data_IF_841740663760
#
_entry.id   IF_841740663760
#
_cell.length_a   1.000
_cell.length_b   1.000
_cell.length_c   1.000
_cell.angle_alpha   90.00
_cell.angle_beta   90.00
_cell.angle_gamma   90.00
#
_symmetry.space_group_name_H-M   'P 1'
#
loop_
_entity.id
_entity.type
_entity.pdbx_description
1 polymer ?
#
# COMPACT_ATOMS: atom_id res chain seq x y z
N UNK A 1 39.04 -90.37 67.70
CA UNK A 1 40.16 -90.35 67.95
C UNK A 1 40.56 -88.90 67.97
N UNK A 2 39.99 -88.26 69.15
CA UNK A 2 41.51 -87.29 69.34
C UNK A 2 42.55 -86.27 68.65
N UNK A 3 42.59 -85.42 69.02
CA UNK A 3 42.50 -84.25 70.17
C UNK A 3 42.18 -82.87 70.03
N UNK A 4 41.86 -82.00 70.73
CA UNK A 4 41.73 -81.62 71.92
C UNK A 4 43.26 -80.86 72.25
N UNK A 5 43.34 -79.29 71.33
CA UNK A 5 44.77 -78.48 72.09
C UNK A 5 44.00 -77.20 72.23
N UNK A 6 44.50 -76.32 72.79
CA UNK A 6 43.87 -74.94 73.27
C UNK A 6 44.45 -73.67 72.76
N UNK A 7 43.05 -72.56 73.50
CA UNK A 7 43.08 -71.21 74.15
C UNK A 7 44.69 -70.49 73.78
N UNK A 8 44.62 -69.33 72.59
CA UNK A 8 45.70 -68.43 72.34
C UNK A 8 44.63 -67.10 72.54
N UNK A 9 44.37 -66.44 74.21
CA UNK A 9 43.79 -65.47 73.95
C UNK A 9 44.38 -64.13 73.34
N UNK A 10 43.86 -63.65 72.56
CA UNK A 10 44.29 -61.96 71.83
C UNK A 10 42.98 -60.90 72.52
N UNK A 11 43.95 -60.08 73.31
CA UNK A 11 43.54 -58.90 73.76
C UNK A 11 42.76 -58.15 73.14
N UNK A 12 41.41 -57.82 73.18
CA UNK A 12 40.54 -56.95 72.87
C UNK A 12 41.04 -55.56 72.97
N UNK A 13 41.76 -54.68 72.21
CA UNK A 13 41.83 -53.41 72.11
C UNK A 13 40.73 -52.58 72.09
N UNK A 14 39.70 -52.29 72.37
CA UNK A 14 38.77 -51.17 72.28
C UNK A 14 39.23 -49.77 72.40
N UNK A 15 40.20 -49.37 70.64
CA UNK A 15 40.22 -48.31 70.59
C UNK A 15 38.50 -47.64 70.14
N UNK A 16 37.69 -47.10 70.92
CA UNK A 16 36.98 -45.94 70.14
C UNK A 16 37.87 -45.15 69.38
N UNK A 17 37.30 -44.84 68.10
CA UNK A 17 37.74 -43.39 67.49
C UNK A 17 36.50 -42.66 66.81
N UNK A 18 35.68 -42.57 68.44
CA UNK A 18 34.62 -42.23 67.81
C UNK A 18 33.89 -40.45 68.15
N UNK A 19 35.58 -39.79 68.08
CA UNK A 19 35.45 -38.17 68.17
C UNK A 19 36.04 -37.82 67.43
N UNK A 20 36.29 -38.36 66.09
CA UNK A 20 36.77 -37.47 64.91
C UNK A 20 36.26 -37.91 63.83
N UNK A 21 34.37 -38.04 63.74
CA UNK A 21 33.75 -37.58 62.54
C UNK A 21 33.09 -36.47 62.18
N UNK A 22 33.14 -35.82 63.14
CA UNK A 22 32.24 -34.27 62.83
C UNK A 22 33.24 -33.39 62.57
N UNK A 23 34.47 -33.42 62.96
CA UNK A 23 35.62 -32.43 62.13
C UNK A 23 35.82 -33.10 60.76
N UNK A 24 35.35 -34.42 60.58
CA UNK A 24 35.81 -34.49 59.15
C UNK A 24 34.54 -34.18 58.00
N UNK A 25 33.09 -34.41 58.68
CA UNK A 25 32.01 -33.95 58.41
C UNK A 25 31.87 -32.36 57.81
N UNK A 26 32.68 -31.06 58.75
CA UNK A 26 32.71 -30.36 58.36
C UNK A 26 33.81 -29.95 57.86
N UNK A 27 34.98 -30.13 57.45
CA UNK A 27 36.05 -29.86 56.56
C UNK A 27 35.38 -30.28 55.17
N UNK A 28 34.37 -31.45 54.95
CA UNK A 28 33.76 -32.23 53.89
C UNK A 28 33.22 -31.09 53.53
N UNK A 29 32.38 -30.41 54.12
CA UNK A 29 31.27 -29.29 53.92
C UNK A 29 31.65 -27.88 53.52
N UNK A 30 33.20 -27.63 54.08
CA UNK A 30 33.60 -26.61 53.81
C UNK A 30 33.91 -26.60 52.32
N UNK A 31 34.93 -27.96 51.98
CA UNK A 31 35.59 -28.02 50.07
C UNK A 31 34.22 -28.22 49.80
N UNK A 32 32.71 -28.93 49.93
CA UNK A 32 31.83 -28.47 48.89
C UNK A 32 31.78 -27.18 48.49
N UNK A 33 31.30 -26.57 49.79
CA UNK A 33 30.62 -25.42 49.79
C UNK A 33 31.72 -24.67 48.79
N UNK A 34 33.21 -24.32 48.89
CA UNK A 34 34.33 -23.81 48.31
C UNK A 34 34.15 -24.24 46.75
N UNK A 35 33.77 -25.67 46.34
CA UNK A 35 33.99 -26.08 44.99
C UNK A 35 32.71 -25.29 44.21
N UNK A 36 31.51 -25.67 44.76
CA UNK A 36 30.37 -24.96 44.46
C UNK A 36 30.46 -23.41 43.96
N UNK A 37 31.25 -22.50 45.01
CA UNK A 37 31.28 -21.16 44.92
C UNK A 37 32.29 -21.07 43.38
N UNK A 38 33.47 -21.65 43.49
CA UNK A 38 34.27 -22.32 42.52
C UNK A 38 33.77 -22.45 40.96
N UNK A 39 32.68 -23.44 40.86
CA UNK A 39 31.99 -23.79 39.66
C UNK A 39 30.69 -22.16 39.07
N UNK A 40 30.50 -21.53 40.58
CA UNK A 40 29.54 -20.66 40.13
C UNK A 40 30.28 -19.67 39.65
N UNK A 41 32.06 -18.77 40.18
CA UNK A 41 32.53 -18.56 39.48
C UNK A 41 32.98 -18.32 38.53
N UNK A 42 33.47 -19.71 38.06
CA UNK A 42 33.64 -19.92 36.45
C UNK A 42 32.62 -19.48 35.59
N UNK A 43 31.40 -20.42 36.03
CA UNK A 43 29.88 -19.99 35.02
C UNK A 43 29.49 -18.20 35.09
N UNK A 44 30.04 -17.58 35.95
CA UNK A 44 29.92 -16.08 36.16
C UNK A 44 31.27 -15.45 34.96
N UNK A 45 32.05 -16.03 35.24
CA UNK A 45 33.62 -15.99 34.26
C UNK A 45 33.28 -15.84 33.01
N UNK A 46 33.18 -17.17 32.77
CA UNK A 46 32.59 -18.02 31.14
C UNK A 46 31.67 -16.95 30.38
N UNK A 47 30.46 -16.65 31.40
CA UNK A 47 29.16 -16.03 30.92
C UNK A 47 29.95 -14.55 30.34
N UNK A 48 30.84 -14.26 31.05
CA UNK A 48 31.26 -12.62 30.70
C UNK A 48 32.77 -12.68 30.08
N UNK A 49 33.12 -13.66 29.57
CA UNK A 49 34.70 -13.79 28.73
C UNK A 49 34.30 -14.25 27.89
N UNK A 50 33.35 -15.28 27.50
CA UNK A 50 32.61 -15.61 26.20
C UNK A 50 31.78 -14.70 25.96
N UNK A 51 31.37 -13.62 26.11
CA UNK A 51 30.44 -12.52 25.89
C UNK A 51 30.60 -12.68 24.07
N UNK A 52 29.76 -12.66 22.69
CA UNK A 52 29.59 -13.14 21.99
C UNK A 52 30.23 -11.48 20.83
N UNK A 53 31.08 -11.44 20.20
CA UNK A 53 31.42 -9.91 19.69
C UNK A 53 30.42 -9.93 18.69
N UNK A 54 30.02 -9.05 17.88
CA UNK A 54 28.92 -8.50 16.93
C UNK A 54 30.01 -7.72 15.85
N UNK A 55 30.10 -8.19 14.91
CA UNK A 55 30.57 -7.15 14.01
C UNK A 55 29.26 -6.58 13.00
N UNK A 56 29.14 -5.23 13.09
CA UNK A 56 28.22 -4.46 12.25
C UNK A 56 28.54 -3.55 11.38
N UNK A 57 28.12 -3.62 9.94
CA UNK A 57 28.84 -2.91 9.26
C UNK A 57 27.74 -1.96 8.50
N UNK A 58 27.98 -0.64 9.29
CA UNK A 58 27.48 0.56 9.18
C UNK A 58 28.04 1.75 8.52
N UNK A 59 27.07 2.41 7.33
CA UNK A 59 27.72 3.21 6.18
C UNK A 59 28.80 3.03 6.21
N UNK A 60 29.14 1.77 5.04
CA UNK A 60 30.81 1.29 4.96
C UNK A 60 31.86 0.99 6.39
N UNK A 61 31.16 2.01 7.79
CA UNK A 61 32.24 1.32 9.12
C UNK A 61 31.33 0.20 9.43
N UNK A 62 33.72 -0.54 9.95
CA UNK A 62 32.87 -1.86 11.08
C UNK A 62 33.12 -1.49 12.10
N UNK A 63 31.80 -1.90 12.83
CA UNK A 63 31.55 -1.64 14.50
C UNK A 63 31.98 -2.94 14.95
N UNK A 64 32.38 -3.27 16.83
CA UNK A 64 32.51 -4.09 16.93
C UNK A 64 31.81 -3.74 18.00
N UNK A 65 30.89 -4.51 18.38
CA UNK A 65 29.82 -4.23 19.72
C UNK A 65 29.77 -5.71 20.59
N UNK A 66 30.26 -5.73 21.78
CA UNK A 66 29.56 -6.78 22.55
C UNK A 66 27.99 -7.20 22.67
N UNK A 67 27.82 -7.67 23.20
CA UNK A 67 26.52 -8.65 23.27
C UNK A 67 25.40 -7.94 23.91
N UNK A 68 25.77 -7.10 25.52
CA UNK A 68 24.71 -5.84 25.68
C UNK A 68 24.65 -4.56 24.90
N UNK A 69 25.78 -4.35 23.91
CA UNK A 69 25.70 -3.13 23.05
C UNK A 69 24.88 -3.57 21.54
N UNK A 70 24.66 -4.96 21.20
CA UNK A 70 24.02 -5.17 20.10
C UNK A 70 22.42 -4.90 20.56
N UNK A 71 22.50 -5.42 21.46
CA UNK A 71 21.09 -5.57 21.92
C UNK A 71 20.55 -3.72 22.18
N UNK A 72 21.20 -3.03 22.71
CA UNK A 72 20.67 -1.87 22.32
C UNK A 72 20.85 -1.18 21.06
N UNK A 73 21.66 -1.73 20.46
CA UNK A 73 21.54 -1.10 19.00
C UNK A 73 20.64 -2.00 18.02
N UNK A 74 19.96 -2.99 18.16
CA UNK A 74 18.70 -3.76 17.64
C UNK A 74 17.66 -2.82 17.93
N UNK A 75 17.64 -2.33 19.42
CA UNK A 75 16.28 -1.47 20.03
C UNK A 75 16.28 -0.51 19.09
N UNK A 76 17.75 0.68 19.28
CA UNK A 76 17.82 1.61 18.26
C UNK A 76 17.53 1.54 17.07
N UNK A 77 17.72 0.72 16.54
CA UNK A 77 17.57 0.39 15.08
C UNK A 77 15.97 0.15 15.21
N UNK A 78 15.30 -0.61 15.25
CA UNK A 78 13.82 -0.66 15.90
C UNK A 78 13.01 0.57 15.37
N UNK A 79 13.49 1.27 16.36
CA UNK A 79 12.80 2.69 17.15
C UNK A 79 13.22 3.29 15.87
N UNK A 80 14.33 3.30 15.21
CA UNK A 80 14.36 4.65 13.93
C UNK A 80 13.76 3.99 12.83
N UNK A 81 13.51 2.58 13.00
CA UNK A 81 12.84 2.04 11.35
C UNK A 81 11.39 2.39 11.68
N UNK A 82 10.78 2.58 12.66
CA UNK A 82 9.33 2.74 13.43
C UNK A 82 9.12 4.04 12.28
N UNK A 83 9.96 5.31 13.15
CA UNK A 83 9.93 6.64 13.06
C UNK A 83 10.27 6.83 11.44
N UNK A 84 10.87 6.11 10.99
CA UNK A 84 11.54 6.92 9.46
C UNK A 84 10.03 6.18 8.27
N UNK A 85 9.59 5.32 8.73
CA UNK A 85 8.00 4.57 8.58
C UNK A 85 7.15 6.00 8.17
N UNK A 86 6.95 7.29 10.15
CA UNK A 86 5.80 7.32 9.81
C UNK A 86 6.51 9.23 9.50
N UNK A 87 7.72 8.73 8.93
CA UNK A 87 8.21 9.64 8.24
C UNK A 87 8.29 10.29 6.72
N UNK A 88 8.35 8.78 5.44
CA UNK A 88 8.49 8.76 4.96
C UNK A 88 7.04 8.88 4.52
N UNK A 89 5.89 8.55 4.90
CA UNK A 89 4.39 8.90 4.63
C UNK A 89 4.26 10.52 5.01
N UNK A 90 4.27 10.87 6.07
CA UNK A 90 4.36 12.40 6.22
C UNK A 90 5.26 13.43 4.74
N UNK A 91 6.25 13.05 4.87
CA UNK A 91 7.02 13.33 3.36
C UNK A 91 6.72 13.25 1.88
N UNK A 92 5.28 12.27 1.83
CA UNK A 92 5.12 12.19 0.76
C UNK A 92 3.83 12.74 0.56
N UNK A 93 2.76 12.36 1.50
CA UNK A 93 1.57 13.41 1.88
C UNK A 93 1.65 14.67 0.44
N UNK A 94 1.89 15.92 1.00
CA UNK A 94 2.25 16.82 0.26
C UNK A 94 2.24 16.91 -0.93
N UNK A 95 3.69 16.08 -1.27
CA UNK A 95 3.84 15.75 -2.91
C UNK A 95 2.93 15.15 -3.61
N UNK A 96 1.76 14.14 -2.76
CA UNK A 96 0.94 12.87 -3.28
C UNK A 96 -0.32 14.08 -3.72
N UNK A 97 -0.56 14.30 -2.81
CA UNK A 97 -1.76 15.33 -2.70
C UNK A 97 -1.41 16.63 -3.90
N UNK A 98 -0.76 17.59 -4.11
CA UNK A 98 -0.23 18.16 -4.69
C UNK A 98 0.22 17.62 -6.65
N UNK A 99 0.45 16.48 -6.88
CA UNK A 99 0.45 15.83 -8.01
C UNK A 99 -0.84 15.25 -8.31
N UNK A 100 -2.05 14.92 -7.29
CA UNK A 100 -3.33 14.47 -7.44
C UNK A 100 -4.16 15.53 -7.77
N UNK A 101 -4.05 17.01 -7.35
CA UNK A 101 -4.71 18.10 -8.04
C UNK A 101 -4.25 18.42 -8.88
N UNK A 102 -2.82 18.14 -9.75
CA UNK A 102 -2.63 18.73 -10.95
C UNK A 102 -3.03 17.97 -11.85
N UNK A 103 -3.20 16.41 -11.78
CA UNK A 103 -4.15 15.36 -12.61
C UNK A 103 -5.20 15.67 -12.77
N UNK A 104 -6.21 15.32 -11.68
CA UNK A 104 -7.80 15.84 -11.52
C UNK A 104 -8.11 17.27 -11.89
N UNK A 105 -7.10 18.60 -11.83
CA UNK A 105 -7.93 19.72 -12.62
C UNK A 105 -8.04 19.87 -14.07
N UNK A 106 -7.57 18.82 -14.89
CA UNK A 106 -8.24 18.72 -16.18
C UNK A 106 -9.59 18.11 -16.55
N UNK A 107 -10.18 17.20 -15.72
CA UNK A 107 -10.92 16.53 -15.63
C UNK A 107 -12.01 17.28 -14.83
N UNK A 108 -12.06 17.99 -13.55
CA UNK A 108 -12.48 19.02 -12.90
C UNK A 108 -12.91 20.14 -14.71
N UNK A 109 -12.36 20.35 -14.52
CA UNK A 109 -12.41 21.98 -16.38
C UNK A 109 -12.93 21.18 -17.37
N UNK A 110 -13.12 19.99 -17.25
CA UNK A 110 -14.09 19.40 -18.82
C UNK A 110 -15.26 18.91 -18.02
N UNK A 111 -15.88 18.83 -17.19
CA UNK A 111 -17.23 19.04 -16.61
C UNK A 111 -18.12 19.93 -17.10
N UNK A 112 -17.93 21.35 -17.36
CA UNK A 112 -18.64 21.68 -17.92
C UNK A 112 -19.24 21.78 -19.46
N UNK A 113 -17.51 21.21 -20.00
CA UNK A 113 -18.24 20.84 -21.68
C UNK A 113 -19.10 19.78 -21.89
N UNK A 114 -18.47 18.59 -21.30
CA UNK A 114 -19.44 17.59 -21.10
C UNK A 114 -21.06 17.59 -20.76
N UNK A 115 -21.58 18.78 -19.33
CA UNK A 115 -22.64 19.25 -19.04
C UNK A 115 -23.21 19.90 -20.42
N UNK A 116 -22.90 20.90 -21.26
CA UNK A 116 -23.26 21.64 -22.24
C UNK A 116 -23.60 20.08 -23.69
N UNK A 117 -22.58 19.61 -23.79
CA UNK A 117 -23.10 18.52 -24.51
C UNK A 117 -24.51 17.87 -24.37
N UNK A 118 -24.66 17.54 -22.76
CA UNK A 118 -25.27 16.15 -22.41
C UNK A 118 -26.75 17.45 -22.84
N UNK A 119 -26.96 18.13 -22.41
CA UNK A 119 -28.05 19.49 -22.02
C UNK A 119 -27.96 19.86 -23.58
N UNK A 120 -27.42 19.72 -24.64
CA UNK A 120 -27.69 20.25 -26.55
C UNK A 120 -28.56 19.64 -26.37
N UNK A 121 -29.30 20.48 -27.56
CA UNK A 121 -30.30 19.24 -28.73
C UNK A 121 -29.70 18.69 -29.25
N UNK A 122 -28.65 18.39 -29.90
CA UNK A 122 -27.80 17.20 -30.64
C UNK A 122 -27.89 15.92 -29.56
N UNK A 123 -26.87 16.49 -28.04
CA UNK A 123 -27.08 15.43 -27.18
C UNK A 123 -28.37 14.63 -26.90
N UNK A 124 -29.27 15.52 -26.82
CA UNK A 124 -30.93 14.82 -26.46
C UNK A 124 -31.46 13.96 -27.46
N UNK A 125 -31.53 14.38 -28.73
CA UNK A 125 -31.88 13.40 -29.65
C UNK A 125 -31.00 12.18 -29.92
N UNK A 126 -30.00 12.40 -29.58
CA UNK A 126 -28.87 11.27 -30.07
C UNK A 126 -29.25 10.47 -29.00
N UNK A 127 -29.02 10.55 -27.66
CA UNK A 127 -29.76 9.57 -26.39
C UNK A 127 -30.97 9.27 -26.72
N UNK A 128 -32.06 9.39 -27.13
CA UNK A 128 -33.33 9.05 -27.22
C UNK A 128 -33.60 8.45 -28.16
N UNK A 129 -32.71 8.00 -29.69
CA UNK A 129 -32.75 7.56 -30.41
C UNK A 129 -31.42 6.13 -30.08
N UNK A 130 -30.80 6.25 -29.15
CA UNK A 130 -30.03 4.75 -28.67
C UNK A 130 -30.49 4.26 -27.28
N UNK A 131 -31.53 5.22 -26.93
CA UNK A 131 -32.00 4.60 -25.98
C UNK A 131 -33.32 3.61 -26.44
N UNK A 132 -34.06 4.15 -27.82
CA UNK A 132 -34.88 3.14 -28.26
C UNK A 132 -34.19 2.06 -29.07
N UNK A 133 -33.22 1.89 -29.55
CA UNK A 133 -32.43 0.96 -29.40
C UNK A 133 -31.98 0.06 -28.29
N UNK A 134 -32.18 0.64 -27.12
CA UNK A 134 -31.80 -0.61 -25.82
C UNK A 134 -30.51 -0.21 -25.46
N UNK A 135 -29.51 0.58 -25.63
CA UNK A 135 -28.21 0.85 -25.86
C UNK A 135 -27.77 1.84 -24.65
N UNK A 136 -28.74 2.66 -24.31
CA UNK A 136 -28.33 3.88 -23.47
C UNK A 136 -26.79 3.91 -22.67
N UNK A 137 -27.23 3.02 -21.26
CA UNK A 137 -26.32 3.11 -20.83
C UNK A 137 -24.91 2.92 -21.14
N UNK A 138 -24.49 1.87 -21.77
CA UNK A 138 -23.02 1.78 -21.94
C UNK A 138 -22.96 2.83 -23.47
N UNK A 139 -23.52 3.10 -23.75
CA UNK A 139 -23.57 4.79 -24.85
C UNK A 139 -22.94 5.49 -23.68
N UNK A 140 -23.54 6.08 -23.26
CA UNK A 140 -23.32 7.15 -22.05
C UNK A 140 -22.35 7.01 -21.30
N UNK A 141 -21.71 5.92 -21.01
CA UNK A 141 -20.30 5.39 -20.22
C UNK A 141 -19.27 5.70 -20.96
N UNK A 142 -19.48 5.50 -22.61
CA UNK A 142 -18.22 5.57 -23.81
C UNK A 142 -18.60 7.17 -23.68
N UNK A 143 -19.60 8.08 -23.72
CA UNK A 143 -19.42 9.25 -24.21
C UNK A 143 -18.86 10.11 -22.97
N UNK A 144 -19.13 9.48 -22.09
CA UNK A 144 -18.35 9.84 -20.53
C UNK A 144 -16.67 10.01 -20.50
N UNK A 145 -16.42 8.92 -21.13
CA UNK A 145 -14.91 8.21 -21.33
C UNK A 145 -14.03 9.05 -21.66
N UNK A 146 -15.10 9.47 -22.97
CA UNK A 146 -13.91 10.21 -24.23
C UNK A 146 -14.29 11.28 -24.16
N UNK A 147 -14.88 12.07 -23.10
CA UNK A 147 -15.29 13.32 -23.43
C UNK A 147 -14.95 14.07 -21.59
N UNK A 148 -14.98 13.14 -21.14
CA UNK A 148 -14.11 13.69 -19.71
C UNK A 148 -12.99 13.00 -19.72
N UNK A 149 -12.79 11.35 -19.37
CA UNK A 149 -11.50 11.27 -19.49
C UNK A 149 -10.66 10.73 -20.07
N UNK A 150 -10.49 10.38 -21.89
CA UNK A 150 -10.09 10.77 -22.33
C UNK A 150 -9.30 12.01 -22.61
N UNK A 151 -10.55 13.07 -23.00
CA UNK A 151 -10.25 14.50 -23.20
C UNK A 151 -9.65 15.60 -21.94
N UNK A 152 -9.76 14.62 -21.16
CA UNK A 152 -8.34 15.39 -19.73
C UNK A 152 -7.45 15.18 -19.80
N UNK A 153 -6.96 13.64 -20.48
CA UNK A 153 -5.54 13.16 -20.14
C UNK A 153 -5.60 12.38 -18.73
N UNK A 154 -6.47 12.26 -17.93
CA UNK A 154 -6.28 11.71 -16.75
C UNK A 154 -5.22 10.39 -16.76
N UNK A 155 -5.92 9.71 -17.69
CA UNK A 155 -4.93 8.53 -17.80
C UNK A 155 -3.42 8.55 -17.50
N UNK A 156 -3.20 9.54 -18.67
CA UNK A 156 -1.58 9.60 -18.82
C UNK A 156 -1.41 10.08 -17.28
N UNK A 157 -1.69 11.58 -16.97
CA UNK A 157 -1.35 11.50 -15.86
C UNK A 157 -1.45 11.02 -14.32
N UNK A 158 -2.17 10.05 -14.32
CA UNK A 158 -2.37 8.90 -13.44
C UNK A 158 -0.89 7.82 -13.52
N UNK A 159 -1.16 7.20 -14.58
CA UNK A 159 0.19 7.00 -15.11
C UNK A 159 1.57 7.20 -14.95
N UNK A 160 1.59 8.63 -15.65
CA UNK A 160 3.18 9.25 -14.52
C UNK A 160 3.01 9.57 -13.18
N UNK A 161 1.76 9.92 -12.46
CA UNK A 161 1.99 9.76 -11.03
C UNK A 161 2.53 8.93 -10.33
N UNK A 162 2.10 7.77 -10.97
CA UNK A 162 2.28 6.43 -10.73
C UNK A 162 3.88 5.98 -10.55
N UNK A 163 4.52 5.84 -11.77
CA UNK A 163 5.90 6.13 -12.33
C UNK A 163 6.64 7.09 -11.06
N UNK A 164 6.33 8.04 -11.07
CA UNK A 164 6.78 9.01 -10.40
C UNK A 164 7.04 8.63 -8.78
N UNK A 165 5.82 8.04 -8.43
CA UNK A 165 5.76 7.92 -6.86
C UNK A 165 6.40 6.93 -6.70
N UNK A 166 6.76 5.50 -7.68
CA UNK A 166 7.57 4.72 -7.00
C UNK A 166 9.14 5.05 -6.87
N UNK A 167 9.18 6.18 -8.46
CA UNK A 167 10.84 6.55 -8.13
C UNK A 167 11.15 7.86 -6.82
N UNK A 168 9.94 8.54 -6.08
CA UNK A 168 10.17 9.29 -4.89
C UNK A 168 10.13 9.17 -3.87
N UNK A 169 8.96 7.91 -3.52
CA UNK A 169 8.92 6.95 -2.48
C UNK A 169 10.84 6.15 -2.38
N UNK A 170 11.17 5.71 -3.57
CA UNK A 170 12.79 4.79 -3.58
C UNK A 170 13.95 5.95 -2.59
N UNK A 171 13.62 7.49 -3.07
CA UNK A 171 14.22 8.16 -2.87
C UNK A 171 14.06 8.78 -1.70
N UNK A 172 12.71 9.32 -0.71
CA UNK A 172 12.58 9.21 0.72
C UNK A 172 13.38 8.07 1.15
N UNK A 173 13.28 6.93 0.83
CA UNK A 173 13.74 5.69 1.84
C UNK A 173 15.12 5.69 1.83
N UNK A 174 15.85 6.15 0.63
CA UNK A 174 17.42 5.90 0.62
C UNK A 174 17.68 7.19 2.01
N UNK A 175 16.66 8.46 1.81
CA UNK A 175 17.64 9.36 2.63
C UNK A 175 17.29 9.20 3.89
N UNK A 176 16.09 8.10 4.36
CA UNK A 176 15.85 8.04 5.61
C UNK A 176 16.85 6.94 6.20
N UNK A 177 17.40 5.46 5.30
CA UNK A 177 18.08 4.53 5.35
C UNK A 177 19.31 5.80 5.76
N UNK A 178 20.03 6.20 5.28
CA UNK A 178 21.63 7.01 5.20
C UNK A 178 21.33 7.98 6.49
N UNK A 179 20.02 8.46 6.56
CA UNK A 179 20.06 9.84 7.97
C UNK A 179 20.42 8.26 9.07
N UNK A 180 19.41 7.41 9.10
CA UNK A 180 19.86 6.58 10.18
C UNK A 180 21.18 5.06 10.35
N UNK A 181 21.78 5.34 9.44
CA UNK A 181 23.27 4.79 9.37
C UNK A 181 24.37 6.30 9.97
N UNK A 182 23.74 6.88 9.74
CA UNK A 182 24.76 8.10 10.35
C UNK A 182 24.44 8.36 11.84
N UNK A 183 22.99 8.28 11.92
CA UNK A 183 22.77 8.09 13.36
C UNK A 183 23.07 7.14 14.16
N UNK A 184 23.54 6.38 13.87
CA UNK A 184 23.70 4.82 14.31
C UNK A 184 25.33 5.13 14.39
N UNK A 185 25.71 5.46 13.50
CA UNK A 185 27.35 5.58 13.84
C UNK A 185 27.64 6.44 14.55
N UNK A 186 27.36 7.50 14.87
CA UNK A 186 27.62 8.57 15.78
C UNK A 186 27.54 7.86 17.19
N UNK A 187 26.33 7.57 17.46
CA UNK A 187 25.47 6.74 18.65
C UNK A 187 27.27 5.47 19.32
N UNK A 188 27.36 4.89 18.21
CA UNK A 188 28.10 3.68 18.61
C UNK A 188 29.62 3.71 18.25
N UNK A 189 29.98 4.54 17.69
CA UNK A 189 31.11 4.66 16.67
C UNK A 189 32.32 4.96 18.05
N UNK A 190 31.85 5.69 19.15
CA UNK A 190 32.57 5.70 20.30
C UNK A 190 32.69 4.97 21.40
N UNK A 191 31.73 3.61 20.87
CA UNK A 191 31.86 2.41 21.97
C UNK A 191 32.23 1.33 21.31
N UNK A 192 33.16 1.35 20.32
CA UNK A 192 33.69 0.25 20.20
C UNK A 192 34.54 -0.66 20.81
N UNK A 193 34.72 -1.91 20.72
CA UNK A 193 35.41 -2.39 21.58
C UNK A 193 36.35 -3.26 20.38
N UNK A 194 37.60 -2.55 21.04
CA UNK A 194 38.48 -3.38 20.36
C UNK A 194 39.19 -4.38 20.61
N UNK A 195 38.87 -5.66 19.15
CA UNK A 195 39.18 -6.56 19.30
C UNK A 195 40.53 -6.78 18.81
N UNK A 196 41.72 -8.01 19.43
CA UNK A 196 42.62 -8.33 19.30
C UNK A 196 42.70 -9.27 17.78
N UNK A 197 43.47 -8.95 16.90
CA UNK A 197 43.15 -9.01 15.32
C UNK A 197 42.91 -10.57 14.74
N UNK A 198 43.29 -11.39 15.71
CA UNK A 198 42.83 -13.22 14.98
C UNK A 198 41.28 -13.12 15.28
N UNK A 199 40.59 -12.88 15.74
CA UNK A 199 39.61 -13.32 16.61
C UNK A 199 38.72 -12.16 15.69
N UNK A 200 39.00 -11.21 15.20
CA UNK A 200 38.39 -10.33 14.47
C UNK A 200 37.52 -11.06 13.23
N UNK A 201 38.53 -11.99 12.95
CA UNK A 201 38.29 -12.24 11.37
C UNK A 201 37.04 -13.39 11.26
N UNK A 202 36.66 -13.87 12.39
CA UNK A 202 35.64 -15.08 12.58
C UNK A 202 34.34 -14.66 12.97
N UNK A 203 34.38 -13.86 13.05
CA UNK A 203 32.88 -13.15 13.54
C UNK A 203 32.05 -12.69 12.55
N UNK A 204 30.64 -13.00 13.11
CA UNK A 204 29.38 -12.79 12.70
C UNK A 204 29.63 -11.84 12.16
N UNK A 205 29.66 -11.64 10.97
CA UNK A 205 29.21 -9.85 10.14
C UNK A 205 28.38 -10.03 9.84
N UNK A 206 26.90 -8.60 10.46
CA UNK A 206 25.84 -8.25 9.93
C UNK A 206 26.48 -7.26 9.08
N UNK A 207 26.08 -7.09 7.45
CA UNK A 207 26.15 -6.25 6.65
C UNK A 207 24.57 -5.27 6.93
N UNK A 208 24.81 -4.13 7.56
CA UNK A 208 23.61 -3.55 7.36
C UNK A 208 23.10 -2.75 5.87
N UNK A 209 23.91 -2.21 5.96
CA UNK A 209 23.98 -1.45 4.40
C UNK A 209 23.38 -2.08 3.18
N UNK A 210 24.30 -3.30 2.97
CA UNK A 210 23.74 -4.52 2.10
C UNK A 210 22.09 -5.16 2.64
N UNK A 211 22.16 -5.34 4.08
CA UNK A 211 20.83 -5.88 4.35
C UNK A 211 19.36 -4.57 4.02
N UNK A 212 20.06 -3.28 4.03
CA UNK A 212 18.96 -2.25 3.79
C UNK A 212 19.05 -1.85 2.44
N UNK A 213 19.80 -2.32 2.03
CA UNK A 213 19.62 -1.91 -0.13
C UNK A 213 18.61 -3.30 -0.23
N UNK A 214 18.71 -4.18 0.52
CA UNK A 214 18.54 -5.83 -0.17
C UNK A 214 16.66 -5.54 0.20
N UNK A 215 15.86 -4.85 1.68
CA UNK A 215 15.08 -4.72 2.11
C UNK A 215 14.38 -3.71 0.96
N UNK A 216 15.28 -2.74 1.21
CA UNK A 216 14.40 -1.32 0.17
C UNK A 216 14.33 -2.43 -1.35
N UNK A 217 14.90 -2.77 -2.08
CA UNK A 217 14.85 -3.33 -3.23
C UNK A 217 13.70 -4.46 -3.43
N UNK A 218 13.79 -5.34 -2.23
CA UNK A 218 12.23 -5.96 -2.22
C UNK A 218 11.02 -5.46 -2.30
N UNK A 219 10.99 -4.50 -1.17
CA UNK A 219 10.23 -3.28 -0.99
C UNK A 219 9.61 -3.05 -2.69
N UNK A 220 10.52 -2.12 -3.47
CA UNK A 220 10.35 -1.73 -4.20
C UNK A 220 9.63 -2.69 -5.57
N UNK A 221 10.57 -4.05 -5.23
CA UNK A 221 9.97 -5.01 -6.58
C UNK A 221 8.84 -5.28 -5.91
N UNK A 222 8.15 -5.60 -5.12
CA UNK A 222 7.05 -5.65 -4.59
C UNK A 222 5.62 -5.06 -4.60
N UNK A 223 6.28 -3.38 -4.63
CA UNK A 223 5.43 -2.52 -5.39
C UNK A 223 4.94 -2.59 -6.81
N UNK A 224 6.31 -2.85 -7.83
CA UNK A 224 6.04 -2.89 -9.06
C UNK A 224 5.20 -4.30 -9.03
N UNK A 225 5.48 -5.31 -8.65
CA UNK A 225 4.48 -6.42 -8.87
C UNK A 225 3.17 -6.40 -8.51
N UNK A 226 2.93 -5.62 -7.66
CA UNK A 226 1.49 -5.36 -6.98
C UNK A 226 1.40 -4.16 -8.06
N UNK A 227 1.50 -3.39 -8.89
CA UNK A 227 1.14 -2.88 -9.71
C UNK A 227 1.12 -3.56 -11.30
N UNK A 228 2.10 -4.37 -11.40
CA UNK A 228 1.98 -5.58 -12.37
C UNK A 228 1.24 -6.63 -12.35
N UNK A 229 0.79 -7.31 -11.36
CA UNK A 229 -0.03 -8.12 -10.86
C UNK A 229 -1.23 -7.90 -10.92
N UNK A 230 -2.10 -6.77 -10.54
CA UNK A 230 -3.13 -5.90 -10.64
C UNK A 230 -3.68 -5.32 -11.80
N UNK A 231 -2.97 -6.00 -12.96
CA UNK A 231 -2.95 -5.48 -14.14
C UNK A 231 -3.91 -6.31 -14.58
N UNK A 232 -3.81 -7.50 -14.29
CA UNK A 232 -4.91 -8.83 -14.63
C UNK A 232 -6.07 -8.50 -13.93
N UNK A 233 -6.60 -8.09 -12.70
CA UNK A 233 -7.42 -7.97 -11.52
C UNK A 233 -8.06 -6.64 -11.11
N UNK A 234 -8.46 -6.10 -11.60
CA UNK A 234 -9.45 -4.90 -10.86
C UNK A 234 -9.05 -3.92 -10.04
N UNK A 235 -7.41 -4.15 -10.15
CA UNK A 235 -7.26 -2.84 -9.03
C UNK A 235 -6.09 -1.88 -9.56
N UNK A 236 -5.95 -2.19 -10.82
CA UNK A 236 -4.64 -1.67 -11.57
C UNK A 236 -5.68 0.04 -11.84
N UNK A 237 -5.31 1.18 -11.50
CA UNK A 237 -5.97 2.30 -11.18
C UNK A 237 -5.39 2.60 -13.25
N UNK A 238 -5.44 2.23 -14.13
CA UNK A 238 -4.92 2.34 -15.36
C UNK A 238 -6.31 2.04 -16.45
N UNK A 239 -7.50 1.32 -16.17
CA UNK A 239 -8.34 1.36 -17.05
C UNK A 239 -9.32 2.75 -16.75
N UNK A 240 -8.99 3.79 -17.08
CA UNK A 240 -10.11 4.96 -17.06
C UNK A 240 -11.57 4.87 -17.67
N UNK A 241 -11.79 3.31 -17.97
CA UNK A 241 -13.50 2.93 -17.88
C UNK A 241 -13.71 2.49 -16.53
N UNK A 242 -13.26 2.16 -15.29
CA UNK A 242 -13.10 2.00 -14.45
C UNK A 242 -13.62 3.42 -13.82
N UNK A 243 -12.97 4.17 -13.84
CA UNK A 243 -12.88 5.80 -13.79
C UNK A 243 -14.71 5.98 -14.01
N UNK A 244 -14.57 6.30 -15.26
CA UNK A 244 -15.85 6.39 -15.65
C UNK A 244 -17.07 5.41 -15.95
N UNK A 245 -16.85 4.28 -15.21
CA UNK A 245 -17.83 3.62 -14.62
C UNK A 245 -18.33 4.50 -13.22
N UNK A 246 -17.25 4.35 -12.03
CA UNK A 246 -17.57 5.03 -10.79
C UNK A 246 -18.23 6.46 -11.08
N UNK A 247 -18.10 7.09 -12.31
CA UNK A 247 -18.61 8.18 -12.57
C UNK A 247 -20.12 8.25 -13.37
N UNK A 248 -20.57 6.85 -13.46
CA UNK A 248 -21.60 6.39 -14.18
C UNK A 248 -22.35 6.12 -13.13
N UNK A 249 -22.22 4.80 -12.31
CA UNK A 249 -22.68 4.58 -11.01
C UNK A 249 -23.27 5.94 -10.15
N UNK A 250 -22.38 7.02 -9.66
CA UNK A 250 -22.87 7.97 -9.18
C UNK A 250 -23.51 8.72 -10.55
N UNK A 251 -23.71 9.42 -11.52
CA UNK A 251 -24.68 9.94 -12.51
C UNK A 251 -26.11 9.25 -12.78
N UNK A 252 -26.10 8.22 -13.16
CA UNK A 252 -26.79 7.47 -14.18
C UNK A 252 -28.19 6.90 -13.50
N UNK A 253 -28.18 6.64 -12.40
CA UNK A 253 -29.11 5.64 -11.31
C UNK A 253 -30.84 6.15 -11.65
N UNK A 254 -30.94 7.26 -11.78
CA UNK A 254 -32.32 7.85 -12.12
C UNK A 254 -32.96 9.17 -12.83
N UNK A 255 -32.03 9.80 -13.30
CA UNK A 255 -32.26 10.66 -14.34
C UNK A 255 -32.62 10.57 -15.68
N UNK A 256 -31.32 9.32 -16.46
CA UNK A 256 -31.70 9.29 -17.77
C UNK A 256 -33.18 8.33 -17.63
N UNK A 257 -33.39 7.69 -17.10
CA UNK A 257 -34.86 7.11 -16.78
C UNK A 257 -35.99 7.82 -16.90
N UNK A 258 -36.03 8.56 -16.77
CA UNK A 258 -36.91 10.26 -16.05
C UNK A 258 -37.11 10.41 -17.13
N UNK A 259 -36.14 11.35 -18.08
CA UNK A 259 -36.20 11.99 -18.99
C UNK A 259 -37.02 11.27 -20.54
N UNK A 260 -36.39 10.00 -20.90
CA UNK A 260 -36.68 8.59 -21.12
C UNK A 260 -38.40 8.56 -20.98
N UNK A 261 -38.69 8.64 -20.04
CA UNK A 261 -39.96 8.41 -19.69
C UNK A 261 -41.50 10.10 -20.29
N UNK A 262 -40.68 10.73 -19.57
CA UNK A 262 -41.08 12.00 -20.20
C UNK A 262 -41.27 12.25 -21.54
N UNK A 263 -40.10 11.78 -22.55
CA UNK A 263 -40.14 11.62 -23.70
C UNK A 263 -40.80 10.97 -24.69
N UNK A 264 -40.96 9.87 -24.19
CA UNK A 264 -41.78 8.44 -24.49
C UNK A 264 -43.43 8.94 -24.20
N UNK A 265 -43.70 9.52 -23.21
CA UNK A 265 -44.87 9.86 -23.00
C UNK A 265 -45.34 11.07 -23.76
N UNK A 266 -44.85 11.79 -24.08
CA UNK A 266 -44.97 12.91 -25.24
C UNK A 266 -45.15 12.14 -26.86
N UNK A 267 -44.25 11.25 -26.93
CA UNK A 267 -44.18 10.95 -28.46
C UNK A 267 -45.79 10.08 -28.86
N UNK A 268 -46.05 8.92 -27.41
CA UNK A 268 -47.17 8.55 -27.09
C UNK A 268 -48.54 9.40 -27.10
N UNK A 269 -48.43 10.85 -26.53
CA UNK A 269 -49.25 12.17 -26.68
C UNK A 269 -49.43 12.87 -27.80
N UNK A 270 -48.35 12.87 -28.55
CA UNK A 270 -48.47 13.67 -29.17
C UNK A 270 -48.68 12.96 -31.12
N UNK A 271 -48.61 11.27 -30.75
CA UNK A 271 -49.43 10.42 -31.97
C UNK A 271 -50.87 10.57 -31.57
N UNK A 272 -50.97 10.23 -30.52
CA UNK A 272 -52.78 10.76 -30.04
C UNK A 272 -53.70 11.46 -30.35
N UNK A 273 -53.01 12.72 -30.31
CA UNK A 273 -52.88 14.45 -30.55
C UNK A 273 -53.31 14.74 -32.09
N UNK A 274 -52.01 14.46 -33.03
CA UNK A 274 -52.33 14.26 -34.25
C UNK A 274 -53.01 14.02 -34.97
N UNK A 275 -53.92 13.06 -34.80
CA UNK A 275 -55.23 12.12 -34.95
C UNK A 275 -56.67 12.67 -34.76
N UNK A 276 -56.34 13.50 -33.31
CA UNK A 276 -57.78 13.94 -32.87
C UNK A 276 -57.70 15.71 -32.67
N UNK A 277 -56.66 16.53 -33.42
CA UNK A 277 -56.94 18.33 -33.22
C UNK A 277 -56.12 18.52 -34.46
N UNK A 278 -56.13 17.93 -35.36
CA UNK A 278 -55.42 18.34 -37.05
C UNK A 278 -57.24 18.40 -37.80
N UNK A 279 -58.30 19.06 -37.08
CA UNK A 279 -59.61 18.86 -38.02
C UNK A 279 -59.93 20.46 -37.71
N UNK A 280 -59.65 21.18 -37.26
CA UNK A 280 -60.57 22.48 -36.98
C UNK A 280 -59.80 24.15 -37.41
N UNK A 281 -58.29 24.42 -37.52
CA UNK A 281 -57.45 24.92 -37.96
C UNK A 281 -57.07 25.55 -39.75
N UNK A 282 -57.11 24.52 -40.39
CA UNK A 282 -56.43 24.57 -41.49
C UNK A 282 -58.28 24.61 -42.63
N UNK A 283 -59.13 24.96 -42.07
CA UNK A 283 -60.29 25.34 -42.70
C UNK A 283 -60.90 26.92 -43.15
N UNK A 284 -59.84 27.98 -42.24
CA UNK A 284 -60.25 29.29 -42.30
C UNK A 284 -60.16 29.85 -43.27
N UNK A 285 -58.41 29.45 -44.02
CA UNK A 285 -57.89 29.94 -44.89
C UNK A 285 -57.31 29.31 -45.89
N UNK A 286 -58.10 28.51 -46.99
CA UNK A 286 -57.97 28.58 -48.41
C UNK A 286 -58.87 28.40 -49.15
N UNK A 287 -59.60 28.94 -49.73
CA UNK A 287 -60.07 28.56 -51.65
C UNK A 287 -59.36 28.58 -52.15
N UNK A 288 -58.87 28.08 -53.45
CA UNK A 288 -57.85 28.31 -54.11
C UNK A 288 -56.32 27.58 -54.38
N UNK A 289 -55.67 27.05 -54.61
CA UNK A 289 -54.57 26.59 -55.01
C UNK A 289 -53.70 25.56 -54.25
N UNK A 290 -52.28 24.39 -55.25
CA UNK A 290 -52.17 23.56 -55.24
C UNK A 290 -50.49 23.74 -54.69
N UNK A 291 -51.02 25.46 -54.80
CA UNK A 291 -49.12 26.39 -54.33
C UNK A 291 -49.51 26.86 -52.25
N UNK A 292 -50.44 26.46 -51.64
CA UNK A 292 -50.51 26.94 -50.32
C UNK A 292 -49.75 26.57 -49.45
N UNK A 293 -49.16 24.85 -50.14
CA UNK A 293 -48.43 23.94 -48.67
C UNK A 293 -46.95 25.09 -48.48
N UNK A 294 -46.83 25.73 -49.43
CA UNK A 294 -45.25 26.02 -48.81
C UNK A 294 -44.84 26.93 -48.15
N UNK A 295 -46.10 28.04 -47.77
CA UNK A 295 -46.08 29.16 -46.70
C UNK A 295 -46.42 28.68 -44.92
N UNK A 296 -47.35 27.85 -44.78
CA UNK A 296 -47.90 27.54 -43.57
C UNK A 296 -46.71 26.80 -42.80
N UNK A 297 -45.82 25.96 -43.31
CA UNK A 297 -44.61 25.01 -43.03
C UNK A 297 -43.35 26.18 -41.92
N UNK A 298 -43.09 27.27 -42.65
CA UNK A 298 -42.14 27.88 -41.62
C UNK A 298 -42.50 28.28 -40.17
N UNK A 299 -43.94 28.74 -40.10
CA UNK A 299 -44.58 29.91 -38.92
C UNK A 299 -44.81 28.51 -38.00
N UNK A 300 -45.53 27.15 -38.53
CA UNK A 300 -45.50 25.93 -37.47
C UNK A 300 -43.68 25.06 -37.05
N UNK A 301 -43.04 25.29 -37.82
CA UNK A 301 -41.39 24.88 -37.75
C UNK A 301 -40.86 25.72 -36.42
N UNK A 302 -41.07 27.10 -36.54
CA UNK A 302 -41.00 27.70 -35.67
C UNK A 302 -40.93 27.70 -34.72
N UNK A 303 -42.35 27.44 -34.43
CA UNK A 303 -42.90 27.62 -32.53
C UNK A 303 -43.17 26.10 -32.25
N UNK A 304 -42.60 25.02 -32.92
CA UNK A 304 -42.25 23.62 -32.26
C UNK A 304 -41.42 23.31 -31.84
N UNK A 305 -40.17 24.30 -32.47
CA UNK A 305 -38.64 24.49 -32.01
C UNK A 305 -37.97 25.26 -31.43
N UNK A 306 -39.03 26.65 -31.20
CA UNK A 306 -39.30 27.48 -29.67
C UNK A 306 -39.80 26.53 -28.57
N UNK A 307 -40.76 26.43 -28.49
CA UNK A 307 -41.01 25.20 -27.49
C UNK A 307 -40.30 24.27 -26.49
N UNK A 308 -39.84 23.59 -27.72
CA UNK A 308 -38.83 22.20 -27.56
C UNK A 308 -37.13 22.74 -26.68
N UNK A 309 -36.92 24.39 -27.35
CA UNK A 309 -35.51 24.03 -26.88
C UNK A 309 -35.92 25.49 -25.21
N UNK A 310 -36.92 25.88 -24.96
CA UNK A 310 -37.48 26.38 -23.47
C UNK A 310 -37.85 25.32 -22.41
N UNK A 311 -38.29 24.30 -23.14
CA UNK A 311 -38.69 23.43 -22.08
C UNK A 311 -37.03 22.60 -22.00
N UNK A 312 -36.26 22.53 -22.55
CA UNK A 312 -34.93 21.75 -22.99
C UNK A 312 -34.07 22.68 -21.71
N UNK A 313 -34.34 24.17 -21.69
CA UNK A 313 -33.34 25.22 -20.72
C UNK A 313 -33.90 24.77 -19.74
N UNK A 314 -35.32 24.82 -19.55
CA UNK A 314 -35.98 24.31 -17.66
C UNK A 314 -35.65 22.82 -17.00
N UNK A 315 -35.39 21.92 -18.46
CA UNK A 315 -34.39 20.67 -17.77
C UNK A 315 -33.54 20.89 -17.45
N UNK A 316 -32.92 21.84 -18.10
CA UNK A 316 -31.05 21.95 -17.44
C UNK A 316 -30.72 23.18 -16.54
N UNK A 317 -31.73 23.70 -16.51
CA UNK A 317 -31.73 24.72 -15.18
C UNK A 317 -32.26 23.76 -14.23
N UNK A 318 -32.75 22.37 -14.34
CA UNK A 318 -33.45 21.28 -13.39
C UNK A 318 -32.42 20.99 -12.68
N UNK A 319 -31.45 20.30 -13.35
CA UNK A 319 -30.93 19.13 -13.65
C UNK A 319 -29.17 19.34 -13.41
N UNK A 320 -28.76 20.32 -14.43
CA UNK A 320 -27.67 20.57 -14.23
C UNK A 320 -27.14 20.33 -12.97
N UNK A 321 -27.17 21.40 -12.07
CA UNK A 321 -26.68 21.61 -10.85
C UNK A 321 -26.62 20.29 -9.92
N UNK A 322 -27.61 19.13 -10.38
CA UNK A 322 -27.45 17.90 -9.61
C UNK A 322 -26.88 17.06 -10.09
N UNK A 323 -26.47 17.14 -11.20
CA UNK A 323 -25.70 16.47 -12.47
C UNK A 323 -24.15 16.82 -12.35
N UNK A 324 -23.93 18.01 -12.36
CA UNK A 324 -22.29 18.79 -12.15
C UNK A 324 -21.84 18.32 -10.71
N UNK A 325 -22.86 18.49 -9.39
CA UNK A 325 -22.10 18.35 -8.13
C UNK A 325 -22.12 16.41 -8.47
N UNK A 326 -22.60 15.93 -8.73
CA UNK A 326 -22.31 14.39 -8.75
C UNK A 326 -21.26 14.03 -9.68
N UNK A 327 -21.27 14.56 -10.78
CA UNK A 327 -19.80 14.25 -11.36
C UNK A 327 -18.41 14.81 -10.52
N UNK A 328 -18.59 15.94 -10.00
CA UNK A 328 -17.67 16.41 -9.01
C UNK A 328 -17.37 15.48 -7.75
N UNK A 329 -18.26 15.65 -7.19
CA UNK A 329 -18.45 14.21 -5.89
C UNK A 329 -17.67 12.93 -5.69
N UNK A 330 -17.69 12.16 -7.62
CA UNK A 330 -17.10 10.80 -7.76
C UNK A 330 -15.88 11.65 -8.35
N UNK A 331 -15.61 12.60 -8.26
CA UNK A 331 -14.15 13.14 -8.99
C UNK A 331 -13.78 13.25 -7.13
N UNK A 332 -13.83 13.21 -6.75
CA UNK A 332 -13.51 14.05 -5.23
C UNK A 332 -13.23 12.54 -4.58
N UNK A 333 -14.28 11.29 -4.97
CA UNK A 333 -14.37 10.08 -4.28
C UNK A 333 -13.02 9.40 -4.71
N UNK A 334 -13.11 9.50 -6.04
CA UNK A 334 -11.78 8.73 -7.07
C UNK A 334 -10.42 8.86 -6.64
N UNK A 335 -10.29 10.80 -6.30
CA UNK A 335 -9.18 11.25 -5.87
C UNK A 335 -8.61 10.83 -4.66
N UNK A 336 -9.56 10.95 -3.26
CA UNK A 336 -9.42 10.26 -2.41
C UNK A 336 -8.96 8.70 -2.27
N UNK A 337 -9.83 8.11 -3.10
CA UNK A 337 -9.27 6.38 -3.29
C UNK A 337 -7.70 6.70 -3.78
N UNK A 338 -7.51 7.17 -4.93
CA UNK A 338 -6.62 6.75 -4.77
C UNK A 338 -5.59 7.36 -4.14
N UNK A 339 -5.39 8.58 -3.66
CA UNK A 339 -4.46 9.33 -2.42
C UNK A 339 -4.20 7.78 -1.25
N UNK A 340 -5.29 7.60 -0.78
CA UNK A 340 -5.09 6.45 0.17
C UNK A 340 -4.52 5.00 -0.32
N UNK A 341 -4.94 5.22 -1.11
CA UNK A 341 -3.78 3.79 -2.65
C UNK A 341 -3.00 4.11 -2.17
N UNK A 342 -2.37 4.91 -2.53
CA UNK A 342 -0.84 5.42 -2.84
C UNK A 342 -0.16 5.60 -1.27
N UNK A 343 -0.67 5.95 -0.14
CA UNK A 343 -0.26 5.98 1.30
C UNK A 343 -0.58 4.47 1.75
N UNK A 344 -1.03 3.38 1.26
CA UNK A 344 -1.21 2.19 1.40
C UNK A 344 0.06 1.52 1.38
N UNK A 345 0.24 2.02 -0.21
CA UNK A 345 1.61 1.64 -0.71
C UNK A 345 2.79 1.85 -0.62
N UNK A 346 2.70 3.45 0.49
CA UNK A 346 4.52 4.03 1.13
C UNK A 346 4.16 3.00 2.32
N UNK A 347 3.16 2.69 3.03
CA UNK A 347 3.24 2.19 4.28
C UNK A 347 3.68 1.00 4.33
N UNK A 348 2.85 0.11 3.19
CA UNK A 348 3.52 -1.22 3.13
C UNK A 348 4.74 -1.33 2.92
N UNK A 349 5.31 -0.63 2.15
CA UNK A 349 7.24 -1.05 1.85
C UNK A 349 7.80 -0.23 2.93
N UNK A 350 7.18 0.99 3.92
CA UNK A 350 8.07 0.73 5.41
C UNK A 350 8.01 0.13 6.00
N UNK A 351 7.11 -0.73 6.29
CA UNK A 351 6.78 -1.42 7.26
C UNK A 351 7.74 -2.88 7.05
N UNK A 352 7.90 -3.48 5.50
CA UNK A 352 8.64 -4.39 5.22
C UNK A 352 10.05 -4.48 5.33
N UNK A 353 10.42 -2.58 5.16
CA UNK A 353 11.86 -2.18 5.43
C UNK A 353 11.98 -2.38 7.16
N UNK A 354 11.58 -1.91 7.56
CA UNK A 354 11.70 -2.04 9.22
C UNK A 354 11.63 -3.75 9.56
N UNK A 355 10.77 -4.32 9.13
CA UNK A 355 10.40 -5.86 9.36
C UNK A 355 11.99 -6.42 9.00
N UNK A 356 12.58 -5.90 7.47
CA UNK A 356 14.05 -7.04 7.14
C UNK A 356 14.72 -6.52 8.11
N UNK A 357 14.85 -5.15 8.46
CA UNK A 357 16.06 -4.87 9.43
C UNK A 357 16.30 -5.57 10.72
N UNK A 358 14.47 -5.51 11.37
CA UNK A 358 14.64 -6.28 12.26
C UNK A 358 15.02 -8.34 12.59
N UNK A 359 14.57 -8.41 11.06
CA UNK A 359 15.25 -9.89 11.21
C UNK A 359 16.60 -10.51 10.81
N UNK A 360 17.37 -9.13 10.69
CA UNK A 360 18.74 -9.30 10.12
C UNK A 360 19.16 -8.65 11.98
N UNK A 361 18.37 -8.18 12.38
CA UNK A 361 19.15 -7.68 13.91
C UNK A 361 19.13 -8.68 15.10
N UNK A 362 17.95 -9.56 14.40
CA UNK A 362 17.51 -10.82 15.89
C UNK A 362 19.13 -11.58 15.14
N UNK A 363 19.63 -12.34 16.44
CA UNK A 363 20.48 -13.24 16.46
C UNK A 363 20.25 -14.48 15.84
N UNK A 364 20.89 -14.81 14.95
CA UNK A 364 20.06 -16.63 14.48
C UNK A 364 20.37 -17.50 16.21
N UNK A 365 19.21 -17.94 16.28
CA UNK A 365 18.80 -18.49 17.60
C UNK A 365 20.11 -20.04 17.45
N UNK A 366 20.80 -19.59 18.65
CA UNK A 366 22.32 -20.59 19.08
C UNK A 366 21.47 -21.99 18.87
N UNK A 367 22.32 -22.59 18.51
CA UNK A 367 22.03 -24.11 18.16
C UNK A 367 21.12 -24.56 16.99
N UNK A 368 21.04 -23.98 15.95
CA UNK A 368 20.30 -24.21 14.42
C UNK A 368 21.51 -23.86 13.57
N UNK A 369 21.99 -24.84 13.54
CA UNK A 369 23.01 -24.55 12.18
C UNK A 369 22.76 -24.00 11.21
N UNK A 370 23.43 -23.05 11.38
CA UNK A 370 22.89 -21.98 10.25
C UNK A 370 22.94 -22.97 8.66
N UNK A 371 22.28 -22.19 7.13
CA UNK A 371 21.78 -22.38 6.31
C UNK A 371 23.04 -23.07 5.39
N UNK A 372 23.39 -24.42 5.16
CA UNK A 372 24.58 -24.56 4.76
C UNK A 372 24.40 -23.63 3.19
N UNK A 373 25.72 -22.99 3.20
CA UNK A 373 25.84 -22.20 1.86
C UNK A 373 25.30 -23.29 0.70
N UNK A 374 24.32 -23.36 0.12
CA UNK A 374 24.40 -24.00 -0.98
C UNK A 374 25.27 -23.52 -2.11
N UNK A 375 26.17 -23.98 -2.24
CA UNK A 375 27.22 -24.03 -3.43
C UNK A 375 26.21 -24.69 -4.85
N UNK A 376 25.34 -23.93 -5.30
CA UNK A 376 24.51 -24.00 -6.13
C UNK A 376 25.70 -24.02 -7.51
N UNK A 377 26.43 -24.16 -8.40
CA UNK A 377 27.75 -24.62 -9.67
C UNK A 377 28.85 -25.12 -8.72
N UNK A 378 28.92 -26.44 -8.29
CA UNK A 378 30.26 -26.91 -8.48
C UNK A 378 30.57 -27.02 -10.09
N UNK A 379 30.90 -25.84 -10.68
CA UNK A 379 31.88 -25.19 -12.27
C UNK A 379 32.82 -26.61 -12.20
N UNK A 380 32.50 -27.93 -12.48
CA UNK A 380 33.64 -28.50 -12.77
C UNK A 380 34.19 -28.06 -14.10
N UNK A 381 35.45 -28.11 -13.76
CA UNK A 381 36.62 -28.06 -15.11
C UNK A 381 37.41 -29.16 -14.76
N UNK A 382 38.14 -29.70 -15.84
CA UNK A 382 38.67 -28.43 -16.97
C UNK A 382 37.58 -28.89 -18.53
#
# INVERSE_FOLDING_TARGET
MSQAGPASSVPSHRTEPRRSWRGWALSALVVVALMLMLEAGHRWLEARSQAPLYRVIVAGETLTLDAARHAEFSQDLSTLAAEAQATVVARLDPWVNARLDRAFAPLEAAVPDYLDWYFSAAGSYTRLGVALMGGLDPWLDEQRHRRLVEASGIEAALAELQSDHAMRLAHESRVLVDDMGKTLLERYGSRQVTGTGQEARELPALDLDGAMDQALQAGLDTARWRTAALGGSSLGLLAGRTLAKRLAVSAAGQGSRMALRALAARLGAAGARSLTTGGAAAAAAAPAGPGALAVGTVATVASVVGSEFAMLKVQEARHRPVIEARLRGGIDEARRAISASLEDTASAAAARLADGLEAQATPPEQGKPGPHPYRILGRHGP
#
